data_IF_739666220339
#
_entry.id   IF_739666220339
#
_cell.length_a   1.000
_cell.length_b   1.000
_cell.length_c   1.000
_cell.angle_alpha   90.00
_cell.angle_beta   90.00
_cell.angle_gamma   90.00
#
_symmetry.space_group_name_H-M   'P 1'
#
loop_
_entity.id
_entity.type
_entity.pdbx_description
1 polymer ?
#
# COMPACT_ATOMS: atom_id res chain seq x y z
N UNK A 1 -13.70 16.15 8.13
CA UNK A 1 -13.60 15.12 9.21
C UNK A 1 -13.27 13.57 8.46
N UNK A 2 -13.51 13.65 7.30
CA UNK A 2 -13.46 12.05 6.58
C UNK A 2 -12.20 11.34 6.27
N UNK A 3 -11.05 12.20 6.25
CA UNK A 3 -9.81 12.13 5.85
C UNK A 3 -9.20 10.53 6.92
N UNK A 4 -9.61 10.90 8.15
CA UNK A 4 -9.57 9.68 8.91
C UNK A 4 -10.53 8.58 9.20
N UNK A 5 -12.21 8.79 9.12
CA UNK A 5 -13.02 7.93 9.04
C UNK A 5 -12.75 6.55 7.85
N UNK A 6 -12.28 6.90 6.99
CA UNK A 6 -11.78 6.04 5.76
C UNK A 6 -10.81 4.47 6.29
N UNK A 7 -9.98 5.37 6.73
CA UNK A 7 -8.55 4.62 7.31
C UNK A 7 -9.13 3.71 8.22
N UNK A 8 -10.24 3.59 9.05
CA UNK A 8 -10.93 3.28 10.36
C UNK A 8 -11.38 2.07 9.37
N UNK A 9 -12.36 2.05 7.96
CA UNK A 9 -12.72 1.65 7.35
C UNK A 9 -12.04 0.10 6.44
N UNK A 10 -10.79 1.41 6.16
CA UNK A 10 -9.80 0.53 5.58
C UNK A 10 -9.05 -0.51 6.44
N UNK A 11 -8.93 -0.34 7.98
CA UNK A 11 -8.63 -1.53 8.58
C UNK A 11 -9.54 -2.55 9.17
N UNK A 12 -10.64 -2.56 9.29
CA UNK A 12 -11.95 -3.04 9.05
C UNK A 12 -11.96 -4.38 8.08
N UNK A 13 -11.86 -3.46 6.70
CA UNK A 13 -11.73 -4.19 5.43
C UNK A 13 -10.72 -5.10 5.35
N UNK A 14 -9.88 -4.74 6.05
CA UNK A 14 -8.43 -5.82 6.26
C UNK A 14 -8.19 -6.81 6.63
N UNK A 15 -8.72 -6.51 8.44
CA UNK A 15 -9.29 -7.28 9.19
C UNK A 15 -9.80 -8.88 8.64
N UNK A 16 -11.18 -8.42 7.92
CA UNK A 16 -11.57 -9.30 7.32
C UNK A 16 -10.80 -10.36 6.04
N UNK A 17 -10.22 -10.16 5.76
CA UNK A 17 -9.37 -10.99 5.40
C UNK A 17 -8.34 -12.08 5.64
N UNK A 18 -8.21 -12.07 6.89
CA UNK A 18 -7.20 -12.99 7.16
C UNK A 18 -5.81 -13.16 6.86
N UNK A 19 -5.63 -11.99 6.06
CA UNK A 19 -4.16 -11.61 5.60
C UNK A 19 -3.41 -11.10 6.90
N UNK A 20 -1.80 -10.68 6.79
CA UNK A 20 -0.88 -10.05 7.77
C UNK A 20 -0.92 -8.86 7.27
N UNK A 21 -2.21 -8.31 7.63
CA UNK A 21 -2.11 -6.54 7.02
C UNK A 21 -1.90 -5.31 7.97
N UNK A 22 -1.05 -6.04 9.19
CA UNK A 22 -0.93 -4.96 10.03
C UNK A 22 0.12 -3.75 9.76
N UNK A 23 1.32 -4.47 9.26
CA UNK A 23 2.27 -3.19 9.16
C UNK A 23 2.07 -2.40 7.80
N UNK A 24 1.42 -3.12 6.47
CA UNK A 24 0.83 -2.53 5.68
C UNK A 24 -0.21 -1.03 6.05
N UNK A 25 -1.48 -1.40 6.85
CA UNK A 25 -2.07 -0.44 7.52
C UNK A 25 -1.33 0.37 8.03
N UNK A 26 -0.44 0.34 9.01
CA UNK A 26 0.08 1.52 9.96
C UNK A 26 1.58 2.30 9.39
N UNK A 27 1.81 1.49 8.02
CA UNK A 27 2.79 2.47 7.07
C UNK A 27 1.93 3.42 6.41
N UNK A 28 0.66 2.92 5.64
CA UNK A 28 -0.71 3.71 5.43
C UNK A 28 -0.97 4.95 6.06
N UNK A 29 -1.74 4.47 6.74
CA UNK A 29 -1.89 5.42 8.15
C UNK A 29 -0.78 6.08 8.57
N UNK A 30 0.44 5.68 8.82
CA UNK A 30 0.99 7.12 9.19
C UNK A 30 1.42 8.00 8.06
N UNK A 31 1.54 7.13 6.67
CA UNK A 31 2.06 8.25 5.85
C UNK A 31 1.55 9.25 5.36
N UNK A 32 0.00 9.07 5.71
CA UNK A 32 -0.98 9.85 5.81
C UNK A 32 -1.11 11.08 6.77
N UNK A 33 -1.32 10.26 8.00
CA UNK A 33 -1.74 11.44 9.07
C UNK A 33 -0.52 12.45 9.42
N UNK A 34 0.90 11.56 9.02
CA UNK A 34 2.01 12.44 9.04
C UNK A 34 2.38 13.42 8.05
N UNK A 35 1.66 13.88 6.72
CA UNK A 35 1.64 14.44 5.90
C UNK A 35 2.50 13.99 4.97
N UNK A 36 3.31 12.88 4.88
CA UNK A 36 4.56 12.82 3.86
C UNK A 36 4.09 12.26 2.33
N UNK A 37 2.67 11.92 2.81
CA UNK A 37 1.60 11.45 1.00
C UNK A 37 0.05 11.55 1.30
N UNK A 38 -0.90 11.65 0.24
CA UNK A 38 -1.62 11.31 0.36
C UNK A 38 -2.22 9.89 -0.36
N UNK A 39 -2.99 9.18 -0.39
CA UNK A 39 -3.65 7.99 -0.73
C UNK A 39 -3.48 7.67 -2.50
N UNK A 40 -4.06 9.09 -2.94
CA UNK A 40 -3.80 8.97 -4.58
C UNK A 40 -2.65 8.55 -4.88
N UNK A 41 -1.57 9.83 -4.64
CA UNK A 41 -0.17 9.54 -4.43
C UNK A 41 0.63 8.19 -4.04
N UNK A 42 0.18 7.65 -3.33
CA UNK A 42 0.84 6.83 -2.19
C UNK A 42 0.05 5.29 -3.42
N UNK A 43 -0.62 5.18 -3.82
CA UNK A 43 -1.07 4.14 -4.92
C UNK A 43 -0.79 4.45 -6.11
N UNK A 44 -0.31 5.66 -6.67
CA UNK A 44 0.07 6.27 -7.79
C UNK A 44 1.61 5.49 -7.92
N UNK A 45 2.71 5.60 -6.47
CA UNK A 45 3.93 5.02 -6.55
C UNK A 45 3.49 3.87 -6.68
N UNK A 46 2.90 3.52 -5.95
CA UNK A 46 3.05 1.33 -5.39
C UNK A 46 2.71 0.98 -7.05
N UNK A 47 1.92 1.82 -8.02
CA UNK A 47 1.99 1.45 -9.19
C UNK A 47 2.85 1.37 -9.87
N UNK A 48 3.83 1.97 -9.78
CA UNK A 48 5.05 1.98 -10.31
C UNK A 48 5.63 1.30 -10.10
N UNK A 49 5.74 0.86 -8.88
CA UNK A 49 6.75 -0.28 -8.20
C UNK A 49 8.22 0.23 -7.14
N UNK A 50 7.24 1.87 -6.47
CA UNK A 50 8.08 2.10 -5.88
C UNK A 50 7.34 2.48 -4.30
N UNK A 51 8.27 1.73 -3.15
CA UNK A 51 7.41 1.51 -1.68
C UNK A 51 7.21 3.19 -1.01
N UNK A 52 6.62 3.14 0.25
CA UNK A 52 6.88 4.56 0.76
C UNK A 52 7.83 4.61 2.30
N UNK A 53 8.46 5.25 2.20
CA UNK A 53 9.61 5.71 3.49
C UNK A 53 8.51 6.87 3.98
N UNK A 54 8.31 6.26 5.52
CA UNK A 54 7.87 7.43 6.39
C UNK A 54 8.96 8.59 7.20
N UNK A 55 9.85 7.87 7.77
CA UNK A 55 10.76 8.24 8.56
C UNK A 55 11.68 6.80 8.56
N UNK A 56 13.37 7.15 8.56
CA UNK A 56 14.05 5.95 9.11
C UNK A 56 13.40 5.05 9.28
N UNK A 57 14.09 3.58 8.94
CA UNK A 57 13.28 2.29 9.75
C UNK A 57 11.90 2.30 9.72
N UNK A 58 10.88 3.21 9.08
CA UNK A 58 9.78 3.24 8.74
C UNK A 58 9.25 3.13 7.55
N UNK A 59 9.31 2.00 6.20
CA UNK A 59 8.91 1.52 5.30
C UNK A 59 8.86 0.38 4.63
N UNK A 60 8.16 0.61 3.83
CA UNK A 60 8.39 -0.78 2.98
C UNK A 60 8.37 -0.59 1.50
N UNK A 61 9.56 -1.71 0.99
CA UNK A 61 10.67 -1.29 -0.18
C UNK A 61 9.20 -2.05 -1.66
N UNK A 62 9.14 -2.00 -3.04
CA UNK A 62 8.91 -2.30 -4.35
C UNK A 62 9.86 -2.96 -5.26
N UNK A 63 9.86 -3.71 -6.20
CA UNK A 63 11.03 -3.88 -7.24
C UNK A 63 11.57 -2.38 -8.00
N UNK A 64 11.36 -1.11 -7.41
CA UNK A 64 12.08 -0.01 -8.21
C UNK A 64 13.05 0.64 -7.23
N UNK A 65 12.71 -0.08 -5.61
CA UNK A 65 13.38 0.19 -4.60
C UNK A 65 14.88 -0.59 -4.54
N UNK A 66 14.87 -1.58 -5.08
CA UNK A 66 15.80 -2.96 -5.25
C UNK A 66 16.70 -2.41 -6.23
N UNK A 67 18.39 -2.61 -5.81
CA UNK A 67 19.51 -2.65 -6.99
C UNK A 67 19.31 -3.46 -8.23
N UNK A 68 18.45 -4.55 -7.93
CA UNK A 68 18.08 -5.35 -9.21
C UNK A 68 16.85 -5.67 -9.10
N UNK A 69 15.72 -5.45 -9.73
CA UNK A 69 14.30 -4.88 -9.68
C UNK A 69 14.10 -6.73 -10.11
N UNK A 70 14.53 -7.69 -10.47
CA UNK A 70 14.07 -9.11 -10.60
C UNK A 70 14.18 -9.87 -9.04
N UNK A 71 15.17 -9.45 -8.46
CA UNK A 71 15.40 -9.95 -6.87
C UNK A 71 14.35 -10.57 -5.93
N UNK A 72 13.55 -8.99 -6.34
CA UNK A 72 11.98 -8.40 -5.73
C UNK A 72 11.11 -10.08 -5.74
N UNK A 73 10.48 -10.43 -4.82
CA UNK A 73 10.00 -11.34 -4.71
C UNK A 73 8.78 -11.44 -3.46
N UNK A 74 8.66 -10.53 -2.56
CA UNK A 74 7.92 -10.93 -1.47
C UNK A 74 8.04 -8.70 -1.19
N UNK A 75 6.83 -8.51 -0.23
CA UNK A 75 6.76 -7.21 0.19
C UNK A 75 7.29 -6.92 1.56
N UNK A 76 8.35 -6.45 2.35
CA UNK A 76 8.83 -6.52 3.46
C UNK A 76 8.40 -5.50 3.95
N UNK A 77 8.36 -5.14 5.58
CA UNK A 77 7.96 -4.39 6.15
C UNK A 77 9.01 -3.97 7.38
N UNK A 78 9.47 -2.41 7.36
CA UNK A 78 10.41 -2.25 8.19
C UNK A 78 9.52 -1.05 9.12
N UNK A 79 9.29 -1.42 10.53
CA UNK A 79 8.48 -0.85 11.69
C UNK A 79 9.51 -0.43 12.96
N UNK A 80 10.62 -0.03 12.42
CA UNK A 80 11.79 0.38 13.12
C UNK A 80 13.42 0.03 12.44
N UNK A 81 14.56 -0.43 13.38
CA UNK A 81 15.78 -0.88 12.67
C UNK A 81 15.92 -2.26 11.92
N UNK A 82 14.74 -2.89 11.90
CA UNK A 82 14.57 -4.28 11.49
C UNK A 82 13.37 -4.86 11.11
N UNK A 83 13.31 -5.65 10.14
CA UNK A 83 11.95 -6.26 9.18
C UNK A 83 11.09 -6.56 10.09
N UNK A 84 9.73 -6.18 10.38
CA UNK A 84 8.88 -6.47 10.99
C UNK A 84 8.20 -7.71 10.19
N UNK A 85 7.73 -7.51 9.31
CA UNK A 85 6.72 -8.82 8.51
C UNK A 85 7.01 -8.57 7.20
N UNK A 86 6.46 -9.26 6.28
CA UNK A 86 6.45 -9.47 4.88
C UNK A 86 4.89 -10.03 4.72
N UNK A 87 4.80 -9.67 3.60
CA UNK A 87 3.46 -9.98 2.38
C UNK A 87 3.68 -10.63 0.96
N UNK A 88 3.63 -11.93 0.89
CA UNK A 88 3.28 -12.44 -0.51
C UNK A 88 2.84 -11.44 -1.91
N UNK A 89 3.77 -10.61 -3.20
CA UNK A 89 3.11 -9.85 -3.47
C UNK A 89 1.75 -9.90 -3.93
N UNK A 90 0.74 -10.92 -4.19
CA UNK A 90 -0.03 -10.99 -4.43
C UNK A 90 -1.27 -11.01 -3.45
N UNK A 91 -1.24 -10.99 -2.04
CA UNK A 91 -1.22 -10.83 -0.82
C UNK A 91 -1.19 -9.02 -0.95
N UNK A 92 -0.42 -8.70 -1.14
CA UNK A 92 -0.37 -7.14 -0.65
C UNK A 92 -1.06 -6.22 -2.23
N UNK A 93 -1.04 -6.83 -3.58
CA UNK A 93 -1.82 -6.11 -4.63
C UNK A 93 -3.32 -6.10 -4.48
N UNK A 94 -3.77 -8.05 -3.63
CA UNK A 94 -5.65 -7.77 -3.33
C UNK A 94 -5.55 -6.87 -2.09
N UNK A 95 -4.73 -6.80 -1.06
CA UNK A 95 -5.01 -5.59 0.32
C UNK A 95 -4.99 -3.75 -0.60
N UNK A 96 -4.14 -3.82 -1.57
CA UNK A 96 -4.01 -2.52 -1.95
C UNK A 96 -5.15 -1.66 -2.72
N UNK A 97 -5.50 -3.12 -3.89
CA UNK A 97 -6.92 -2.96 -4.24
C UNK A 97 -8.19 -2.93 -3.31
N UNK A 98 -8.18 -3.52 -2.12
CA UNK A 98 -9.29 -3.37 -0.94
C UNK A 98 -8.86 -1.72 -0.94
N UNK A 99 -7.93 -1.22 -0.18
CA UNK A 99 -7.83 0.05 0.00
C UNK A 99 -8.18 1.08 -1.18
N UNK A 100 -7.74 0.78 -2.13
CA UNK A 100 -8.35 1.39 -3.99
C UNK A 100 -9.59 1.26 -3.77
N UNK A 101 -10.85 0.17 -3.37
CA UNK A 101 -11.83 0.28 -3.76
C UNK A 101 -12.80 1.43 -2.15
N UNK A 102 -12.21 1.04 -0.91
CA UNK A 102 -12.44 1.91 0.17
C UNK A 102 -11.80 3.30 0.11
N UNK A 103 -11.10 3.78 -0.21
CA UNK A 103 -11.00 5.11 -0.45
C UNK A 103 -12.02 5.62 -1.79
N UNK A 104 -12.20 5.07 -2.94
CA UNK A 104 -13.03 5.95 -3.25
C UNK A 104 -14.44 5.70 -3.42
N UNK A 105 -15.02 4.96 -2.38
CA UNK A 105 -16.06 5.22 -1.62
C UNK A 105 -16.48 6.33 -0.82
N UNK A 106 -15.13 6.71 -0.26
CA UNK A 106 -15.53 8.23 0.69
C UNK A 106 -14.70 9.59 -0.24
N UNK A 107 -13.94 9.16 -1.28
CA UNK A 107 -13.83 10.41 -2.24
C UNK A 107 -13.37 10.30 -3.67
N UNK A 108 -14.89 10.21 -3.89
CA UNK A 108 -15.57 10.16 -5.29
C UNK A 108 -14.90 10.52 -6.34
N UNK A 109 -14.73 12.06 -6.88
CA UNK A 109 -13.87 12.44 -7.35
C UNK A 109 -12.44 12.07 -7.68
N UNK A 110 -11.71 11.52 -6.60
CA UNK A 110 -10.96 11.29 -7.09
C UNK A 110 -10.35 9.60 -7.06
N UNK A 111 -11.92 8.76 -6.90
CA UNK A 111 -11.77 7.62 -7.23
C UNK A 111 -11.46 6.82 -7.89
N UNK A 112 -11.66 7.56 -9.03
CA UNK A 112 -11.38 7.03 -10.62
C UNK A 112 -10.09 6.70 -10.49
N UNK A 113 -9.16 7.65 -10.68
CA UNK A 113 -7.75 7.94 -10.77
C UNK A 113 -7.28 6.98 -9.67
N UNK A 114 -7.77 6.37 -8.19
CA UNK A 114 -6.90 5.99 -7.64
C UNK A 114 -7.57 4.43 -7.91
N UNK A 115 -8.80 3.93 -8.35
CA UNK A 115 -9.13 2.83 -8.84
C UNK A 115 -8.28 2.43 -10.38
N UNK A 116 -8.03 3.11 -11.13
CA UNK A 116 -6.89 2.98 -12.48
C UNK A 116 -5.79 2.88 -11.70
N UNK A 117 -5.02 3.37 -10.42
CA UNK A 117 -3.37 3.36 -10.04
C UNK A 117 -3.66 1.70 -9.49
N UNK A 118 -4.48 1.48 -8.99
CA UNK A 118 -4.91 -0.07 -8.67
C UNK A 118 -5.02 -1.19 -9.45
N UNK A 119 -5.56 -1.24 -10.56
CA UNK A 119 -5.53 -1.82 -12.07
C UNK A 119 -4.05 -1.47 -12.71
N UNK A 120 -3.13 -0.83 -12.39
CA UNK A 120 -1.69 -0.90 -13.15
C UNK A 120 -1.33 -1.24 -11.99
N UNK A 121 -1.04 -1.32 -10.64
CA UNK A 121 -0.13 -2.03 -9.62
C UNK A 121 -0.54 -3.68 -10.02
N UNK A 122 -1.78 -4.00 -10.30
CA UNK A 122 -2.20 -5.68 -10.47
C UNK A 122 -1.74 -5.72 -11.68
N UNK A 123 -1.72 -5.15 -12.89
CA UNK A 123 -1.00 -5.25 -14.18
C UNK A 123 0.84 -5.36 -13.72
N UNK A 124 0.95 -4.86 -13.34
CA UNK A 124 2.67 -4.96 -12.95
C UNK A 124 3.01 -6.08 -12.39
N UNK A 125 2.11 -6.80 -11.10
CA UNK A 125 3.36 -8.13 -10.94
C UNK A 125 1.81 -9.13 -11.04
N UNK A 126 1.06 -9.36 -11.82
CA UNK A 126 0.34 -10.19 -12.20
C UNK A 126 1.45 -11.13 -13.48
N UNK A 127 2.19 -10.64 -14.14
CA UNK A 127 2.91 -11.13 -14.99
C UNK A 127 4.74 -11.86 -14.44
N UNK A 128 4.72 -11.33 -13.20
CA UNK A 128 5.38 -11.88 -12.25
C UNK A 128 5.20 -12.97 -11.49
N UNK A 129 4.36 -12.90 -10.32
CA UNK A 129 3.93 -14.15 -9.74
C UNK A 129 2.28 -14.76 -10.03
#
# INVERSE_FOLDING_TARGET
MDGLVWLEKLKESFSSTGLGYEDLYELIEAAIARGRTNFPAFIYDASRGVGVSVSEGFFYSLDQDWDDPEDFNEVSFFLGEVETSSLPVPDYVFLMKIAAHVYSTFFPDDGGAVLRSAERLEKRYSKRF
#
